data_IF_422441968093
#
_entry.id   IF_422441968093
#
_cell.length_a   1.000
_cell.length_b   1.000
_cell.length_c   1.000
_cell.angle_alpha   90.00
_cell.angle_beta   90.00
_cell.angle_gamma   90.00
#
_symmetry.space_group_name_H-M   'P 1'
#
loop_
_entity.id
_entity.type
_entity.pdbx_description
1 polymer ?
#
# COMPACT_ATOMS: atom_id res chain seq x y z
N UNK A 1 8.48 0.71 21.43
CA UNK A 1 8.04 -0.92 20.42
C UNK A 1 6.75 -1.76 20.46
N UNK A 2 5.59 -1.39 21.32
CA UNK A 2 4.66 -2.21 20.89
C UNK A 2 3.56 -1.29 19.73
N UNK A 3 3.95 -0.05 18.77
CA UNK A 3 3.44 0.55 18.37
C UNK A 3 2.96 0.50 17.06
N UNK A 4 3.91 -0.55 16.61
CA UNK A 4 4.35 -1.21 15.03
C UNK A 4 3.57 -2.26 15.05
N UNK A 5 2.86 -3.04 15.95
CA UNK A 5 2.26 -4.27 16.09
C UNK A 5 0.69 -4.01 16.39
N UNK A 6 0.45 -2.60 16.36
CA UNK A 6 -1.37 -2.48 16.31
C UNK A 6 -1.80 -2.12 14.94
N UNK A 7 -3.12 -2.68 14.71
CA UNK A 7 -3.58 -3.08 13.49
C UNK A 7 -3.82 -1.23 13.17
N UNK A 8 -4.43 -1.50 11.16
CA UNK A 8 -4.54 0.00 10.75
C UNK A 8 -5.73 0.14 11.06
N UNK A 9 -6.78 1.12 11.18
CA UNK A 9 -7.60 1.17 11.18
C UNK A 9 -8.65 1.05 9.81
N UNK A 10 -10.06 0.78 9.44
CA UNK A 10 -10.23 1.37 8.25
C UNK A 10 -10.84 0.28 7.57
N UNK A 11 -11.47 1.35 6.19
CA UNK A 11 -12.26 -0.19 4.98
C UNK A 11 -10.82 0.03 4.08
N UNK A 12 -9.47 -1.05 3.99
CA UNK A 12 -8.84 -0.34 3.32
C UNK A 12 -8.50 -0.37 2.19
N UNK A 13 -7.77 0.03 1.00
CA UNK A 13 -7.49 -0.62 -0.20
C UNK A 13 -5.73 -0.32 -0.17
N UNK A 14 -4.95 -0.45 -1.14
CA UNK A 14 -3.87 -0.53 -2.13
C UNK A 14 -3.37 -0.22 -3.40
N UNK A 15 -2.86 0.51 -3.57
CA UNK A 15 -2.68 1.26 -4.78
C UNK A 15 -0.90 1.01 -4.99
N UNK A 16 -1.04 0.43 -6.31
CA UNK A 16 1.26 0.66 -6.29
C UNK A 16 1.22 1.89 -7.48
N UNK A 17 2.01 2.82 -7.51
CA UNK A 17 2.43 3.97 -7.66
C UNK A 17 3.78 3.42 -9.39
N UNK A 18 3.49 3.29 -10.05
CA UNK A 18 4.92 2.86 -11.01
C UNK A 18 5.40 4.19 -12.28
N UNK A 19 6.16 4.34 -12.01
CA UNK A 19 7.07 5.41 -12.65
C UNK A 19 8.08 5.13 -13.39
N UNK A 20 8.17 5.75 -14.50
CA UNK A 20 9.32 5.63 -15.72
C UNK A 20 9.05 3.96 -15.95
N UNK A 21 7.86 2.86 -15.84
CA UNK A 21 7.93 1.54 -15.80
C UNK A 21 8.69 0.72 -14.56
N UNK A 22 8.83 1.47 -13.44
CA UNK A 22 8.91 0.61 -12.39
C UNK A 22 8.47 1.19 -11.46
N UNK A 23 7.98 -0.29 -10.53
CA UNK A 23 7.13 0.23 -9.25
C UNK A 23 7.95 0.90 -8.19
N UNK A 24 7.40 2.26 -7.77
CA UNK A 24 8.12 2.57 -7.22
C UNK A 24 7.75 3.34 -5.81
N UNK A 25 6.25 2.75 -5.51
CA UNK A 25 5.76 2.60 -4.10
C UNK A 25 4.67 1.76 -3.96
N UNK A 26 4.27 1.36 -2.77
CA UNK A 26 2.59 1.29 -2.60
C UNK A 26 1.73 1.95 -1.61
N UNK A 27 1.11 2.44 -2.12
CA UNK A 27 -0.21 3.26 -0.67
C UNK A 27 -1.12 2.36 0.04
N UNK A 28 -1.15 2.10 1.24
CA UNK A 28 -2.35 1.54 1.77
C UNK A 28 -3.29 2.92 2.08
N UNK A 29 -4.46 3.13 1.76
CA UNK A 29 -5.66 4.17 1.99
C UNK A 29 -7.05 3.64 2.98
N UNK A 30 -7.43 4.75 2.93
CA UNK A 30 -8.94 4.12 3.55
C UNK A 30 -10.08 4.66 2.35
N UNK A 31 -10.68 3.40 1.90
CA UNK A 31 -11.76 3.81 0.62
C UNK A 31 -13.06 4.96 1.06
N UNK A 32 -13.05 5.47 2.68
CA UNK A 32 -13.89 6.31 3.06
C UNK A 32 -13.36 7.44 2.71
N UNK A 33 -11.95 7.70 2.61
CA UNK A 33 -11.69 9.06 2.95
C UNK A 33 -10.55 9.37 1.87
N UNK A 34 -11.42 9.48 0.54
CA UNK A 34 -10.47 9.91 -0.83
C UNK A 34 -8.77 10.86 -0.42
N UNK A 35 -7.95 10.43 -1.03
CA UNK A 35 -6.91 10.90 -0.99
C UNK A 35 -6.39 11.34 -2.46
N UNK A 36 -5.66 12.84 -2.43
CA UNK A 36 -5.44 13.38 -3.72
C UNK A 36 -3.93 13.45 -3.65
N UNK A 37 -3.51 13.47 -2.20
CA UNK A 37 -1.66 13.54 -2.08
C UNK A 37 -1.17 12.71 -2.27
N UNK A 38 -0.01 12.77 -3.79
CA UNK A 38 0.68 11.20 -3.53
C UNK A 38 2.13 11.33 -2.78
N UNK A 39 1.61 10.98 -1.15
CA UNK A 39 2.91 10.95 -0.44
C UNK A 39 2.19 9.75 0.70
N UNK A 40 3.61 9.13 0.83
CA UNK A 40 3.16 7.49 1.89
C UNK A 40 3.97 8.10 3.14
N UNK A 41 3.38 7.88 4.64
CA UNK A 41 4.14 7.67 5.69
C UNK A 41 4.16 6.33 5.76
N UNK A 42 5.13 6.51 6.37
CA UNK A 42 6.32 4.79 7.06
C UNK A 42 5.38 4.64 8.20
N UNK A 43 4.69 3.38 8.21
CA UNK A 43 3.57 2.92 9.49
C UNK A 43 4.63 2.28 10.45
N UNK A 44 6.00 2.47 10.74
CA UNK A 44 6.70 1.83 11.63
C UNK A 44 7.49 3.15 12.27
N UNK A 45 7.87 4.33 11.41
CA UNK A 45 8.64 5.80 11.58
C UNK A 45 7.13 6.92 11.15
N UNK A 46 6.27 7.18 11.93
CA UNK A 46 5.10 7.90 11.72
C UNK A 46 6.00 9.68 11.08
N UNK A 47 7.02 9.54 11.31
CA UNK A 47 7.94 11.22 11.20
C UNK A 47 8.45 10.91 9.59
N UNK A 48 8.41 10.10 9.56
CA UNK A 48 8.82 9.39 8.14
C UNK A 48 7.90 9.36 6.63
N UNK A 49 8.11 10.53 5.93
CA UNK A 49 7.54 10.57 4.81
C UNK A 49 8.20 10.43 3.81
N UNK A 50 7.27 10.12 2.42
CA UNK A 50 8.19 10.04 1.14
C UNK A 50 6.84 10.56 0.08
N UNK A 51 7.19 11.42 -0.93
CA UNK A 51 6.79 11.70 -2.06
C UNK A 51 6.74 11.28 -3.04
N UNK A 52 5.55 10.92 -3.44
CA UNK A 52 5.83 10.29 -4.97
C UNK A 52 5.28 11.01 -6.28
N UNK A 53 6.01 10.55 -7.35
CA UNK A 53 6.41 11.52 -8.33
C UNK A 53 4.73 11.70 -9.18
N UNK A 54 4.24 12.95 -9.39
CA UNK A 54 3.27 13.69 -10.01
C UNK A 54 2.56 13.39 -11.12
N UNK A 55 3.72 12.70 -12.00
CA UNK A 55 3.47 11.39 -12.88
C UNK A 55 3.33 10.28 -12.90
N UNK A 56 3.66 10.01 -11.70
CA UNK A 56 3.05 8.22 -11.37
C UNK A 56 2.22 7.90 -11.97
N UNK A 57 1.68 6.57 -12.54
CA UNK A 57 1.01 6.07 -12.40
C UNK A 57 0.17 5.31 -11.63
N UNK A 58 -0.66 5.74 -10.88
CA UNK A 58 -1.69 4.57 -10.24
C UNK A 58 -2.46 3.88 -10.27
N UNK A 59 -2.17 2.21 -9.80
CA UNK A 59 -2.91 0.93 -9.97
C UNK A 59 -3.48 0.67 -8.88
N UNK A 60 -4.77 -0.34 -9.08
CA UNK A 60 -5.42 -0.54 -7.74
C UNK A 60 -4.96 -1.87 -8.28
N UNK A 61 -4.56 -2.22 -6.56
CA UNK A 61 -4.12 -3.53 -6.92
C UNK A 61 -5.43 -4.82 -6.01
N UNK A 62 -6.01 -4.33 -5.11
CA UNK A 62 -7.56 -4.94 -4.72
C UNK A 62 -8.23 -4.61 -5.93
N UNK A 63 -8.73 -6.00 -6.41
CA UNK A 63 -9.66 -6.32 -7.26
C UNK A 63 -10.86 -7.23 -6.77
N UNK A 64 -12.13 -6.73 -7.09
CA UNK A 64 -13.61 -7.58 -6.21
C UNK A 64 -12.98 -9.05 -6.93
N UNK A 65 -13.83 -10.01 -6.30
CA UNK A 65 -13.50 -11.30 -6.73
C UNK A 65 -14.85 -11.74 -6.57
N UNK A 66 -15.66 -11.45 -5.73
CA UNK A 66 -16.56 -11.67 -5.04
C UNK A 66 -18.04 -10.82 -4.47
N UNK A 67 -19.04 -10.45 -5.29
CA UNK A 67 -19.78 -9.71 -4.73
C UNK A 67 -21.51 -10.38 -4.28
N UNK A 68 -22.14 -9.77 -3.34
CA UNK A 68 -23.39 -10.73 -3.11
C UNK A 68 -23.59 -11.87 -2.88
N UNK A 69 -22.28 -12.67 -2.88
CA UNK A 69 -21.88 -14.10 -3.19
C UNK A 69 -21.56 -15.00 -4.42
N UNK A 70 -21.42 -13.87 -5.24
CA UNK A 70 -21.32 -14.66 -6.79
C UNK A 70 -19.60 -13.87 -6.85
N UNK A 71 -19.25 -14.77 -7.47
CA UNK A 71 -17.95 -14.86 -8.10
C UNK A 71 -18.03 -13.59 -9.79
N UNK A 72 -17.44 -12.83 -9.42
CA UNK A 72 -17.73 -11.28 -10.89
C UNK A 72 -16.36 -11.94 -11.98
N UNK A 73 -15.51 -12.08 -10.81
CA UNK A 73 -13.97 -12.50 -11.31
C UNK A 73 -13.62 -13.62 -12.10
N UNK A 74 -13.20 -13.81 -13.77
CA UNK A 74 -12.62 -14.86 -14.22
C UNK A 74 -11.82 -15.07 -13.49
N UNK A 75 -11.41 -16.64 -13.58
CA UNK A 75 -10.41 -17.13 -12.94
C UNK A 75 -8.96 -17.29 -14.17
N UNK A 76 -7.59 -16.74 -13.84
CA UNK A 76 -6.94 -16.88 -14.95
C UNK A 76 -6.18 -18.18 -14.91
N UNK A 77 -6.07 -18.53 -16.07
CA UNK A 77 -5.14 -19.84 -16.79
C UNK A 77 -3.76 -19.58 -15.79
N UNK A 78 -3.13 -21.04 -15.31
CA UNK A 78 -2.03 -21.27 -15.05
C UNK A 78 -0.91 -20.46 -15.51
N UNK A 79 -1.19 -20.23 -17.02
CA UNK A 79 0.08 -19.90 -18.04
C UNK A 79 0.17 -18.35 -17.78
N UNK A 80 -1.51 -17.36 -17.61
CA UNK A 80 -1.64 -16.44 -17.41
C UNK A 80 -0.85 -15.75 -15.95
N UNK A 81 -1.76 -16.24 -14.86
CA UNK A 81 -0.68 -16.90 -13.68
C UNK A 81 1.14 -16.17 -13.59
N UNK A 82 1.27 -17.56 -13.97
CA UNK A 82 2.59 -17.34 -14.48
C UNK A 82 3.42 -15.96 -15.48
N UNK A 83 3.08 -15.46 -16.14
CA UNK A 83 3.51 -14.36 -17.18
C UNK A 83 2.94 -12.85 -16.70
N UNK A 84 1.82 -13.25 -15.97
CA UNK A 84 1.00 -11.82 -14.58
C UNK A 84 2.68 -11.63 -13.40
N UNK A 85 2.74 -12.50 -12.76
CA UNK A 85 4.02 -12.62 -12.11
C UNK A 85 5.12 -12.35 -12.35
N UNK A 86 5.57 -12.72 -13.78
CA UNK A 86 6.91 -12.24 -14.16
C UNK A 86 7.23 -11.15 -14.31
N UNK A 87 5.71 -10.62 -15.02
CA UNK A 87 5.98 -8.73 -15.34
C UNK A 87 6.04 -8.48 -13.99
N UNK A 88 5.15 -8.53 -13.28
CA UNK A 88 5.10 -7.54 -11.83
C UNK A 88 6.73 -7.55 -10.92
N UNK A 89 7.36 -8.93 -10.96
CA UNK A 89 8.82 -8.86 -10.20
C UNK A 89 9.68 -7.74 -11.43
N UNK A 90 9.43 -7.61 -12.84
CA UNK A 90 10.20 -7.07 -13.88
C UNK A 90 10.21 -5.91 -13.30
N UNK A 91 8.90 -5.41 -13.12
CA UNK A 91 8.43 -3.62 -12.27
C UNK A 91 9.60 -3.68 -10.78
N UNK A 92 9.83 -4.44 -10.51
CA UNK A 92 10.48 -3.87 -9.14
C UNK A 92 11.54 -3.15 -9.55
N UNK A 93 12.32 -2.35 -9.06
CA UNK A 93 13.90 -1.67 -9.28
C UNK A 93 14.68 -3.07 -8.42
N UNK A 94 16.26 -3.08 -9.16
CA UNK A 94 16.81 -4.46 -9.19
C UNK A 94 17.66 -4.31 -7.51
N UNK A 95 17.31 -3.48 -7.37
CA UNK A 95 18.05 -3.24 -5.39
C UNK A 95 17.13 -3.85 -4.49
N UNK A 96 15.67 -3.82 -5.16
CA UNK A 96 14.45 -4.54 -3.68
C UNK A 96 14.61 -6.24 -4.89
N UNK A 97 14.81 -6.37 -5.58
CA UNK A 97 14.85 -7.78 -6.61
C UNK A 97 15.81 -9.04 -5.99
N UNK A 98 17.06 -8.29 -5.32
CA UNK A 98 18.42 -8.92 -5.07
C UNK A 98 17.97 -9.98 -4.49
N UNK A 99 19.29 -10.83 -4.34
CA UNK A 99 18.64 -12.25 -2.92
C UNK A 99 19.52 -12.09 -1.65
N UNK A 100 20.62 -10.90 -2.22
CA UNK A 100 21.56 -10.51 -1.09
C UNK A 100 21.05 -9.30 -0.71
N UNK A 101 21.13 -8.97 0.94
CA UNK A 101 20.66 -7.69 1.59
C UNK A 101 19.49 -6.78 0.52
N UNK A 102 18.24 -7.29 0.24
CA UNK A 102 17.38 -6.32 -0.46
C UNK A 102 17.19 -4.84 0.17
N UNK A 103 17.16 -4.15 -0.78
CA UNK A 103 17.04 -2.95 -0.51
C UNK A 103 14.70 -2.68 -0.11
N UNK A 104 14.69 -2.29 0.76
CA UNK A 104 13.20 -2.41 1.03
C UNK A 104 12.19 -1.62 -0.05
N UNK A 105 10.98 -2.27 -0.31
CA UNK A 105 9.86 -1.98 -1.25
C UNK A 105 9.19 -0.30 -0.34
N UNK A 106 9.19 0.62 -0.62
CA UNK A 106 8.57 1.76 -0.32
C UNK A 106 7.26 1.45 0.01
N UNK A 107 6.59 0.96 1.08
CA UNK A 107 4.97 0.85 1.52
C UNK A 107 4.52 1.85 2.32
N UNK A 108 3.53 2.56 2.41
CA UNK A 108 3.18 3.61 3.40
C UNK A 108 1.68 3.93 3.29
N UNK A 109 1.59 4.69 4.04
CA UNK A 109 -0.12 4.96 4.55
C UNK A 109 -0.14 6.29 3.73
N UNK A 110 -1.53 6.66 3.19
CA UNK A 110 -2.16 8.00 2.94
C UNK A 110 -2.19 8.71 3.78
N UNK A 111 -1.93 10.21 3.81
CA UNK A 111 -1.68 11.09 4.74
C UNK A 111 -3.33 11.15 5.49
N UNK A 112 -4.44 10.98 5.25
CA UNK A 112 -5.84 10.95 5.66
C UNK A 112 -5.98 9.41 6.86
N UNK A 113 -5.34 8.63 6.39
CA UNK A 113 -4.70 7.52 7.36
C UNK A 113 -4.11 7.61 8.05
N UNK A 114 -2.75 8.05 8.12
CA UNK A 114 -1.78 8.18 8.79
C UNK A 114 -2.36 9.25 10.18
N UNK A 115 -3.11 9.96 9.36
CA UNK A 115 -3.83 11.18 10.91
C UNK A 115 -4.33 10.17 11.68
N UNK A 116 -5.56 9.56 10.97
CA UNK A 116 -6.47 8.94 11.80
C UNK A 116 -5.92 7.75 12.28
N UNK A 117 -4.66 7.11 12.19
CA UNK A 117 -3.95 6.52 13.34
C UNK A 117 -3.26 6.82 14.63
N UNK A 118 -2.79 8.22 14.04
CA UNK A 118 -2.42 9.02 15.30
C UNK A 118 -3.30 9.23 16.17
N UNK A 119 -4.41 9.88 15.76
CA UNK A 119 -5.49 10.67 16.56
C UNK A 119 -5.81 9.18 17.46
N UNK A 120 -6.25 8.39 17.08
CA UNK A 120 -6.45 7.00 17.53
C UNK A 120 -5.40 6.27 18.52
N UNK A 121 -3.85 6.66 17.88
CA UNK A 121 -3.40 6.08 18.82
C UNK A 121 -2.91 7.27 20.65
N UNK A 122 -2.89 8.44 19.88
CA UNK A 122 -3.99 9.55 21.26
C UNK A 122 -4.33 9.01 21.91
N UNK A 123 -5.55 8.37 21.76
CA UNK A 123 -6.71 8.41 22.66
C UNK A 123 -6.39 7.25 23.04
N UNK A 124 -5.96 6.29 22.64
CA UNK A 124 -5.48 4.73 23.33
C UNK A 124 -4.26 5.26 24.88
N UNK A 125 -3.97 6.73 24.79
CA UNK A 125 -2.61 6.59 25.59
C UNK A 125 -2.94 7.54 26.61
N UNK A 126 -4.49 8.24 26.18
CA UNK A 126 -5.28 8.93 27.70
C UNK A 126 -6.32 8.23 27.74
N UNK A 127 -6.48 7.26 28.05
CA UNK A 127 -7.52 6.74 28.98
C UNK A 127 -7.53 6.88 30.31
N UNK A 128 -8.59 8.21 30.26
CA UNK A 128 -8.83 8.72 32.01
C UNK A 128 -8.82 10.45 32.18
N UNK A 129 -9.28 11.11 31.73
CA UNK A 129 -9.45 12.23 32.48
C UNK A 129 -10.78 12.54 32.53
#
# INVERSE_FOLDING_TARGET
DQTAKTTIPGILATRRFIHRGQAVADMIYDTLTPESEQRIFDPADPNRSRRIESDAEAVELLQPVFRGGDRIASLPTLQRTREYARQQVELLHASTRRLHDPHPYPVGLAPNLHRRRMELAKQMRAPDA
#
